data_IF_919750286290
#
_entry.id   IF_919750286290
#
_cell.length_a   1.000
_cell.length_b   1.000
_cell.length_c   1.000
_cell.angle_alpha   90.00
_cell.angle_beta   90.00
_cell.angle_gamma   90.00
#
_symmetry.space_group_name_H-M   'P 1'
#
loop_
_entity.id
_entity.type
_entity.pdbx_description
1 polymer ?
#
# COMPACT_ATOMS: atom_id res chain seq x y z
N UNK A 1 66.01 -20.52 35.18
CA UNK A 1 65.14 -20.60 33.57
C UNK A 1 63.79 -19.83 33.53
N UNK A 2 63.62 -18.70 33.07
CA UNK A 2 62.45 -17.42 33.30
C UNK A 2 61.22 -18.30 32.34
N UNK A 3 60.27 -18.43 32.97
CA UNK A 3 59.12 -19.42 32.28
C UNK A 3 58.32 -17.83 31.93
N UNK A 4 58.13 -17.13 30.89
CA UNK A 4 57.49 -16.32 30.28
C UNK A 4 55.83 -16.62 29.75
N UNK A 5 54.89 -16.53 31.13
CA UNK A 5 53.18 -16.89 30.48
C UNK A 5 53.00 -16.15 29.41
N UNK A 6 52.45 -16.00 28.61
CA UNK A 6 51.57 -15.32 27.46
C UNK A 6 50.12 -15.70 27.98
N UNK A 7 49.35 -14.56 28.34
CA UNK A 7 48.05 -14.67 28.47
C UNK A 7 47.54 -13.90 27.21
N UNK A 8 47.47 -15.00 26.64
CA UNK A 8 46.65 -14.43 25.25
C UNK A 8 45.08 -13.84 25.63
N UNK A 9 45.04 -12.60 25.93
CA UNK A 9 43.59 -11.81 26.09
C UNK A 9 42.38 -12.40 24.53
N UNK A 10 41.73 -13.15 24.22
CA UNK A 10 40.99 -13.44 23.33
C UNK A 10 39.98 -12.15 23.75
N UNK A 11 39.72 -11.13 23.23
CA UNK A 11 39.00 -9.84 23.05
C UNK A 11 37.89 -10.44 21.64
N UNK A 12 36.80 -11.32 21.82
CA UNK A 12 35.58 -11.32 21.13
C UNK A 12 34.81 -9.73 21.19
N UNK A 13 35.01 -9.15 20.80
CA UNK A 13 33.94 -7.89 20.20
C UNK A 13 32.94 -8.51 19.57
N UNK A 14 31.67 -8.52 20.28
CA UNK A 14 30.73 -8.91 20.20
C UNK A 14 30.20 -7.46 18.95
N UNK A 15 30.60 -7.67 17.79
CA UNK A 15 29.78 -6.73 16.76
C UNK A 15 28.20 -6.80 16.94
N UNK A 16 27.79 -5.93 17.65
CA UNK A 16 26.62 -5.30 17.27
C UNK A 16 26.65 -4.82 16.01
N UNK A 17 25.78 -5.75 15.33
CA UNK A 17 25.14 -5.43 14.46
C UNK A 17 23.70 -5.08 15.37
N UNK A 18 23.68 -2.90 15.22
CA UNK A 18 22.80 -2.82 15.11
C UNK A 18 21.45 -3.51 14.09
N UNK A 19 20.64 -4.03 14.20
CA UNK A 19 19.47 -4.41 13.32
C UNK A 19 18.99 -3.43 12.96
N UNK A 20 19.15 -2.21 12.35
CA UNK A 20 17.84 -1.09 12.27
C UNK A 20 17.05 -2.32 11.66
N UNK A 21 16.10 -2.25 12.36
CA UNK A 21 14.64 -2.61 12.13
C UNK A 21 14.14 -1.50 11.48
N UNK A 22 14.69 -1.09 10.07
CA UNK A 22 14.08 -0.51 9.17
C UNK A 22 12.78 -1.19 8.53
N UNK A 23 12.04 -0.13 8.91
CA UNK A 23 10.19 -0.18 8.63
C UNK A 23 10.28 -1.27 7.44
N UNK A 24 9.44 -2.55 7.90
CA UNK A 24 9.31 -3.55 6.22
C UNK A 24 8.26 -2.62 5.38
N UNK A 25 7.22 -1.96 5.48
CA UNK A 25 6.79 -1.06 4.83
C UNK A 25 7.10 0.30 5.26
N UNK A 26 7.43 1.08 4.56
CA UNK A 26 7.27 2.83 4.88
C UNK A 26 6.20 3.37 4.07
N UNK A 27 5.79 4.61 5.12
CA UNK A 27 4.66 5.52 4.16
C UNK A 27 4.85 6.63 4.65
N UNK A 28 5.01 7.82 3.16
CA UNK A 28 4.91 8.96 3.47
C UNK A 28 4.25 10.33 3.10
N UNK A 29 4.12 11.16 3.79
CA UNK A 29 2.89 11.64 3.27
C UNK A 29 3.54 13.48 3.06
N UNK A 30 3.66 13.66 1.48
CA UNK A 30 3.64 15.47 1.31
C UNK A 30 2.70 15.91 0.70
N UNK A 31 2.28 16.88 1.31
CA UNK A 31 1.45 18.00 0.21
C UNK A 31 2.16 19.07 -0.28
N UNK A 32 1.43 19.43 -1.27
CA UNK A 32 2.19 20.87 -1.92
C UNK A 32 1.02 21.78 -2.26
N UNK A 33 0.82 22.91 -1.74
CA UNK A 33 -0.40 24.33 -1.63
C UNK A 33 0.22 25.34 -2.61
N UNK A 34 -0.38 25.53 -4.04
CA UNK A 34 -0.35 26.42 -4.83
C UNK A 34 -1.37 27.18 -4.83
N UNK A 35 -1.20 28.22 -5.89
CA UNK A 35 -2.60 29.04 -6.27
C UNK A 35 -2.33 29.16 -7.95
N UNK A 36 -3.19 28.27 -8.32
CA UNK A 36 -3.82 28.03 -9.77
C UNK A 36 -4.32 29.15 -10.59
N UNK A 37 -3.17 29.73 -10.78
CA UNK A 37 -3.81 31.26 -11.90
C UNK A 37 -4.47 31.00 -13.09
N UNK A 38 -4.61 30.14 -13.53
CA UNK A 38 -5.67 29.77 -14.15
C UNK A 38 -7.09 29.77 -14.20
N UNK A 39 -7.10 28.96 -13.04
CA UNK A 39 -8.71 29.13 -12.25
C UNK A 39 -9.02 30.03 -11.22
N UNK A 40 -8.41 30.29 -10.47
CA UNK A 40 -8.24 31.26 -9.66
C UNK A 40 -8.46 30.86 -8.11
N UNK A 41 -7.88 29.68 -7.49
CA UNK A 41 -8.13 29.04 -6.94
C UNK A 41 -6.73 28.71 -6.28
N UNK A 42 -7.09 28.29 -5.33
CA UNK A 42 -5.89 27.24 -4.33
C UNK A 42 -6.10 25.98 -4.14
N UNK A 43 -5.10 25.26 -4.75
CA UNK A 43 -4.67 23.38 -4.95
C UNK A 43 -3.87 23.37 -3.90
N UNK A 44 -4.53 21.82 -3.43
CA UNK A 44 -3.35 21.08 -2.55
C UNK A 44 -3.45 19.38 -3.37
N UNK A 45 -1.86 19.77 -3.42
CA UNK A 45 -1.84 18.25 -4.02
C UNK A 45 -0.71 17.19 -3.34
N UNK A 46 -1.43 15.93 -2.89
CA UNK A 46 -1.09 15.44 -1.79
C UNK A 46 -0.39 14.20 -2.44
N UNK A 47 0.61 14.04 -1.78
CA UNK A 47 1.08 12.61 -2.18
C UNK A 47 1.49 11.51 -0.47
N UNK A 48 0.81 10.63 -1.20
CA UNK A 48 0.83 9.46 -0.31
C UNK A 48 1.87 8.40 -0.49
N UNK A 49 2.84 8.22 -0.22
CA UNK A 49 4.26 7.52 -0.90
C UNK A 49 3.84 5.84 0.03
N UNK A 50 3.92 5.23 -0.82
CA UNK A 50 4.21 3.69 0.03
C UNK A 50 5.47 2.98 -0.70
N UNK A 51 6.60 2.74 0.15
CA UNK A 51 7.80 2.01 -0.02
C UNK A 51 7.86 0.58 0.55
N UNK A 52 7.76 -0.62 -0.48
CA UNK A 52 8.08 -1.87 0.15
C UNK A 52 9.35 -2.28 -0.01
N UNK A 53 9.99 -2.01 1.31
CA UNK A 53 11.51 -2.23 1.47
C UNK A 53 11.34 -3.75 2.14
N UNK A 54 10.30 -4.60 2.57
CA UNK A 54 10.08 -5.84 2.23
C UNK A 54 10.82 -7.07 1.42
N UNK A 55 10.64 -8.29 1.54
CA UNK A 55 11.09 -9.27 0.58
C UNK A 55 9.44 -9.90 0.24
N UNK A 56 8.37 -9.36 0.81
CA UNK A 56 6.93 -9.59 0.44
C UNK A 56 6.13 -8.76 -0.33
N UNK A 57 5.49 -9.39 -1.28
CA UNK A 57 4.26 -8.91 -1.99
C UNK A 57 2.87 -8.06 -0.83
N UNK A 58 2.54 -6.71 -1.24
CA UNK A 58 1.71 -6.22 -0.70
C UNK A 58 0.59 -5.53 -1.26
N UNK A 59 -0.72 -5.68 -1.30
CA UNK A 59 -1.65 -5.30 -2.38
C UNK A 59 -2.70 -4.05 -1.37
N UNK A 60 -2.19 -3.01 -2.52
CA UNK A 60 -3.25 -1.79 -1.89
C UNK A 60 -4.32 -1.41 -2.80
N UNK A 61 -5.46 -0.91 -2.19
CA UNK A 61 -6.61 -0.24 -3.12
C UNK A 61 -6.93 0.91 -1.96
N UNK A 62 -8.05 1.48 -2.74
CA UNK A 62 -9.27 2.10 -2.34
C UNK A 62 -10.58 1.79 -1.42
N UNK A 63 -10.97 1.70 -0.37
CA UNK A 63 -11.39 1.39 0.72
C UNK A 63 -13.08 2.23 0.34
N UNK A 64 -14.49 1.82 0.24
CA UNK A 64 -15.62 2.50 -0.38
C UNK A 64 -16.00 3.16 0.93
N UNK A 65 -15.55 2.19 2.29
CA UNK A 65 -16.20 2.78 3.68
C UNK A 65 -14.20 3.27 4.48
N UNK A 66 -14.33 3.97 5.24
CA UNK A 66 -13.22 4.52 6.28
C UNK A 66 -12.90 3.27 6.67
N UNK A 67 -11.17 2.87 6.89
CA UNK A 67 -10.66 1.66 7.65
C UNK A 67 -10.33 1.39 8.31
N UNK A 68 -10.83 2.63 9.65
CA UNK A 68 -10.23 3.06 10.99
C UNK A 68 -11.09 1.36 11.88
N UNK A 69 -10.52 1.00 12.77
CA UNK A 69 -10.76 0.24 13.61
C UNK A 69 -11.16 -1.17 12.79
N UNK A 70 -11.03 -1.35 11.53
CA UNK A 70 -11.20 -2.98 10.90
C UNK A 70 -10.15 -3.49 10.78
N UNK A 71 -10.74 -4.90 10.69
CA UNK A 71 -9.23 -6.03 10.69
C UNK A 71 -9.26 -6.21 9.41
N UNK A 72 -7.75 -6.49 8.61
CA UNK A 72 -7.72 -7.05 7.57
C UNK A 72 -8.60 -7.98 6.95
N UNK A 73 -9.16 -8.80 7.80
CA UNK A 73 -10.00 -10.21 7.14
C UNK A 73 -11.55 -8.84 6.98
N UNK A 74 -11.98 -8.59 7.78
CA UNK A 74 -13.07 -7.83 7.41
C UNK A 74 -12.84 -6.95 5.95
N UNK A 75 -11.93 -5.72 6.12
CA UNK A 75 -11.09 -5.26 4.57
C UNK A 75 -10.90 -6.26 3.39
N UNK A 76 -10.32 -7.48 3.57
CA UNK A 76 -10.30 -8.59 2.45
C UNK A 76 -11.81 -8.83 2.16
N UNK A 77 -13.09 -8.72 2.91
CA UNK A 77 -13.99 -9.81 3.05
C UNK A 77 -14.81 -8.55 2.20
N UNK A 78 -14.92 -7.07 2.65
CA UNK A 78 -15.67 -5.87 1.94
C UNK A 78 -15.48 -5.79 0.47
N UNK A 79 -14.47 -5.74 0.27
CA UNK A 79 -13.86 -5.61 -0.55
C UNK A 79 -13.68 -6.85 -2.03
N UNK A 80 -13.45 -7.74 -1.46
CA UNK A 80 -13.30 -8.46 -2.59
C UNK A 80 -14.65 -9.51 -2.48
N UNK A 81 -15.50 -10.07 -1.77
CA UNK A 81 -16.83 -10.47 -1.76
C UNK A 81 -17.94 -9.95 -1.13
N UNK A 82 -18.15 -9.28 -0.17
CA UNK A 82 -19.27 -8.35 -0.59
C UNK A 82 -20.05 -7.51 -1.13
N UNK A 83 -20.77 -8.04 -2.07
CA UNK A 83 -21.30 -7.79 -3.30
C UNK A 83 -22.04 -6.47 -3.38
N UNK A 84 -21.75 -5.64 -4.29
CA UNK A 84 -21.33 -4.30 -5.39
C UNK A 84 -22.38 -4.28 -6.38
N UNK A 85 -23.70 -3.87 -5.86
CA UNK A 85 -24.77 -4.08 -6.90
C UNK A 85 -24.75 -5.13 -7.20
N UNK A 86 -24.47 -5.42 -8.32
CA UNK A 86 -24.76 -6.68 -9.34
C UNK A 86 -24.01 -7.98 -8.80
N UNK A 87 -22.62 -7.51 -8.78
CA UNK A 87 -21.18 -8.87 -8.22
C UNK A 87 -20.65 -8.21 -7.11
N UNK A 88 -19.95 -9.20 -6.56
CA UNK A 88 -19.00 -9.01 -5.65
C UNK A 88 -17.36 -9.32 -6.94
N UNK A 89 -16.16 -8.44 -6.46
CA UNK A 89 -15.04 -8.52 -7.49
C UNK A 89 -14.82 -9.74 -7.31
N UNK A 90 -14.40 -10.83 -6.45
CA UNK A 90 -14.38 -12.28 -6.55
C UNK A 90 -15.28 -12.74 -8.19
N UNK A 91 -16.63 -12.68 -7.83
CA UNK A 91 -17.43 -13.10 -9.26
C UNK A 91 -16.94 -12.12 -10.93
N UNK A 92 -16.35 -11.11 -10.28
CA UNK A 92 -16.35 -10.52 -11.72
C UNK A 92 -14.89 -10.69 -12.01
N UNK A 93 -14.15 -11.21 -11.16
CA UNK A 93 -13.14 -12.28 -11.57
C UNK A 93 -13.07 -13.17 -12.23
N UNK A 94 -13.69 -14.05 -11.72
CA UNK A 94 -14.46 -15.54 -12.07
C UNK A 94 -14.67 -15.23 -13.62
N UNK A 95 -15.97 -14.19 -13.65
CA UNK A 95 -16.38 -14.28 -15.03
C UNK A 95 -16.59 -13.74 -16.29
N UNK A 96 -14.78 -13.19 -15.74
CA UNK A 96 -13.64 -11.93 -16.38
C UNK A 96 -14.60 -10.85 -16.87
N UNK A 97 -15.72 -10.15 -16.24
CA UNK A 97 -16.57 -9.37 -16.53
C UNK A 97 -15.42 -7.77 -16.91
N UNK A 98 -14.58 -8.13 -15.61
CA UNK A 98 -13.26 -7.25 -15.75
C UNK A 98 -12.29 -7.11 -16.83
N UNK A 99 -11.98 -7.80 -17.81
CA UNK A 99 -10.79 -7.83 -18.82
C UNK A 99 -11.72 -6.38 -19.53
N UNK A 100 -12.70 -5.88 -19.74
CA UNK A 100 -13.10 -4.68 -20.66
C UNK A 100 -13.47 -4.04 -20.50
N UNK A 101 -13.53 -3.96 -19.02
CA UNK A 101 -13.69 -2.34 -18.04
C UNK A 101 -13.16 -1.83 -17.57
N UNK A 102 -13.54 -0.46 -17.20
CA UNK A 102 -12.18 0.60 -16.98
C UNK A 102 -12.00 0.17 -15.49
N UNK A 103 -10.54 0.14 -14.92
CA UNK A 103 -10.77 0.29 -13.30
C UNK A 103 -11.77 1.36 -12.59
N UNK A 104 -12.03 0.60 -11.68
CA UNK A 104 -12.50 2.02 -10.67
C UNK A 104 -12.57 1.72 -9.29
N UNK A 105 -12.27 3.11 -8.86
CA UNK A 105 -11.78 3.63 -7.71
C UNK A 105 -12.94 2.71 -6.65
N UNK A 106 -12.43 2.30 -5.44
CA UNK A 106 -13.23 1.89 -4.91
C UNK A 106 -13.81 0.15 -4.77
N UNK A 107 -14.04 -0.14 -5.71
CA UNK A 107 -14.54 -1.41 -6.66
C UNK A 107 -13.36 -2.14 -7.45
N UNK A 108 -12.61 -2.06 -7.79
CA UNK A 108 -11.87 -3.29 -9.00
C UNK A 108 -10.42 -2.48 -9.20
N UNK A 109 -10.26 -1.30 -8.24
CA UNK A 109 -8.55 -0.90 -8.50
C UNK A 109 -8.04 -1.71 -7.46
N UNK A 110 -6.93 -1.91 -7.48
CA UNK A 110 -5.96 -2.79 -6.78
C UNK A 110 -4.38 -3.07 -7.61
N UNK A 111 -3.86 -2.55 -6.65
CA UNK A 111 -2.33 -2.40 -7.07
C UNK A 111 -1.56 -3.69 -6.09
N UNK A 112 -0.47 -4.21 -6.75
CA UNK A 112 0.55 -5.17 -6.33
C UNK A 112 1.94 -4.32 -5.71
N UNK A 113 2.47 -4.10 -4.87
CA UNK A 113 4.03 -3.47 -4.47
C UNK A 113 4.40 -4.83 -4.62
N UNK A 114 5.16 -5.19 -5.37
CA UNK A 114 6.72 -6.13 -5.43
C UNK A 114 7.71 -5.41 -4.14
N UNK A 115 8.28 -6.42 -3.81
CA UNK A 115 9.87 -6.29 -3.14
C UNK A 115 10.78 -5.08 -3.94
N UNK A 116 11.08 -3.94 -3.51
CA UNK A 116 12.13 -2.80 -3.68
C UNK A 116 11.07 -2.09 -4.32
N UNK A 117 9.49 -2.05 -4.48
CA UNK A 117 8.99 -1.25 -5.66
C UNK A 117 8.33 0.29 -4.60
N UNK A 118 7.97 1.11 -5.13
CA UNK A 118 7.39 2.64 -4.92
C UNK A 118 6.13 2.33 -5.50
N UNK A 119 4.80 2.87 -4.53
CA UNK A 119 3.45 3.62 -5.04
C UNK A 119 3.63 4.45 -4.50
N UNK A 120 2.76 5.64 -5.16
CA UNK A 120 1.95 7.02 -4.88
C UNK A 120 0.81 6.60 -5.57
N UNK A 121 -0.35 7.79 -4.41
CA UNK A 121 -1.64 8.18 -4.75
C UNK A 121 -1.23 9.77 -4.54
N UNK A 122 -1.63 10.35 -5.69
CA UNK A 122 -1.50 11.75 -5.72
C UNK A 122 -3.33 12.12 -5.11
N UNK A 123 -3.52 12.47 -4.21
CA UNK A 123 -4.39 13.30 -3.90
C UNK A 123 -4.82 14.66 -4.04
N UNK A 124 -5.21 15.47 -4.95
CA UNK A 124 -5.87 16.40 -5.61
C UNK A 124 -7.29 16.74 -4.63
N UNK A 125 -7.23 18.36 -4.28
CA UNK A 125 -7.68 18.80 -3.07
C UNK A 125 -7.80 20.32 -3.05
N UNK A 126 -9.15 20.69 -2.62
CA UNK A 126 -9.33 22.21 -2.68
C UNK A 126 -9.23 22.68 -1.44
N UNK A 127 -8.82 23.70 -1.44
CA UNK A 127 -8.95 24.70 -0.11
C UNK A 127 -8.14 24.56 1.55
N UNK A 128 -8.44 22.69 1.37
CA UNK A 128 -8.37 22.76 2.74
C UNK A 128 -7.82 20.85 2.67
N UNK A 129 -6.64 20.51 3.75
CA UNK A 129 -6.58 19.37 3.28
C UNK A 129 -7.41 18.14 4.10
N UNK A 130 -7.36 17.63 3.50
CA UNK A 130 -8.54 16.22 3.47
C UNK A 130 -8.14 15.04 3.89
N UNK A 131 -8.48 14.13 4.93
CA UNK A 131 -8.03 12.71 5.31
C UNK A 131 -9.02 11.50 4.25
N UNK A 132 -9.68 12.18 3.49
CA UNK A 132 -10.86 10.95 2.91
C UNK A 132 -10.37 10.29 2.19
N UNK A 133 -9.14 9.70 1.57
CA UNK A 133 -8.27 8.82 1.01
C UNK A 133 -7.43 8.38 1.89
N UNK A 134 -6.77 8.98 2.65
CA UNK A 134 -6.02 8.53 3.78
C UNK A 134 -6.71 7.14 4.95
N UNK A 135 -7.70 7.62 4.96
CA UNK A 135 -8.81 6.90 5.89
C UNK A 135 -9.58 5.71 5.37
N UNK A 136 -8.70 5.30 3.93
CA UNK A 136 -9.58 4.56 2.94
C UNK A 136 -8.61 3.58 1.92
N UNK A 137 -7.34 4.18 1.94
CA UNK A 137 -6.65 3.30 1.25
C UNK A 137 -5.97 2.18 2.28
N UNK A 138 -6.29 0.76 2.15
CA UNK A 138 -5.96 -0.21 2.47
C UNK A 138 -4.37 -0.56 1.85
N UNK A 139 -3.37 -1.31 3.10
CA UNK A 139 -2.47 -2.10 2.77
C UNK A 139 -2.20 -3.64 3.20
N UNK A 140 -2.28 -4.29 2.54
CA UNK A 140 -2.09 -5.87 3.34
C UNK A 140 -1.17 -6.80 2.24
N UNK A 141 -0.56 -7.52 3.02
CA UNK A 141 0.13 -8.75 2.27
C UNK A 141 -0.49 -9.44 1.30
N UNK A 142 -0.15 -9.46 0.36
CA UNK A 142 -0.62 -10.53 -0.84
C UNK A 142 -1.05 -12.10 -0.75
N UNK A 143 -0.41 -12.28 0.05
CA UNK A 143 -0.18 -13.88 1.02
C UNK A 143 -1.15 -13.87 1.69
N UNK A 144 -1.33 -13.00 2.36
CA UNK A 144 -2.49 -12.92 3.72
C UNK A 144 -4.27 -12.82 3.12
N UNK A 145 -4.00 -12.11 1.84
CA UNK A 145 -5.31 -11.77 0.84
C UNK A 145 -5.92 -13.07 0.48
N UNK A 146 -4.69 -13.63 -0.22
CA UNK A 146 -4.68 -14.81 -1.32
C UNK A 146 -5.12 -16.14 -0.51
N UNK A 147 -4.56 -16.29 0.92
CA UNK A 147 -5.06 -17.30 1.79
C UNK A 147 -6.16 -17.00 2.16
N UNK A 148 -6.74 -15.79 2.44
CA UNK A 148 -8.27 -16.02 2.78
C UNK A 148 -9.13 -15.87 2.43
N UNK A 149 -9.11 -15.65 0.85
CA UNK A 149 -9.47 -15.72 -0.27
C UNK A 149 -9.55 -17.63 -0.71
N UNK A 150 -8.05 -18.29 -0.68
CA UNK A 150 -8.40 -19.63 -0.94
C UNK A 150 -8.23 -19.49 -2.45
N UNK A 151 -7.52 -18.80 -3.18
CA UNK A 151 -7.39 -18.81 -4.39
C UNK A 151 -6.30 -17.40 -4.33
N UNK A 152 -5.31 -17.68 -5.67
CA UNK A 152 -4.12 -16.99 -6.56
C UNK A 152 -4.68 -16.11 -7.00
N UNK A 153 -4.23 -14.29 -6.63
CA UNK A 153 -4.90 -12.81 -7.93
C UNK A 153 -4.37 -13.18 -9.12
N UNK A 154 -4.48 -13.45 -10.38
CA UNK A 154 -4.01 -13.45 -11.89
C UNK A 154 -3.63 -11.49 -11.64
N UNK A 155 -2.35 -11.64 -12.25
CA UNK A 155 -1.74 -10.36 -12.30
C UNK A 155 -2.19 -9.64 -13.33
N UNK A 156 -3.06 -10.14 -14.10
CA UNK A 156 -3.88 -9.19 -14.88
C UNK A 156 -4.76 -8.47 -14.60
N UNK A 157 -4.81 -8.56 -13.12
CA UNK A 157 -6.37 -7.68 -12.66
C UNK A 157 -5.44 -6.19 -11.90
N UNK A 158 -4.22 -6.67 -11.84
CA UNK A 158 -3.37 -5.15 -11.20
C UNK A 158 -3.24 -4.00 -12.17
N UNK A 159 -3.33 -3.26 -11.19
CA UNK A 159 -2.48 -1.64 -11.87
C UNK A 159 -1.17 -1.47 -12.17
N UNK A 160 -1.11 -1.30 -13.35
CA UNK A 160 0.63 -1.82 -14.24
C UNK A 160 0.87 -0.33 -13.77
N UNK A 161 0.73 1.29 -13.46
CA UNK A 161 1.50 1.97 -13.12
C UNK A 161 1.75 2.29 -11.94
N UNK A 162 3.17 3.19 -11.64
CA UNK A 162 3.22 3.49 -10.34
C UNK A 162 3.10 4.64 -9.67
N UNK A 163 1.56 5.03 -9.96
CA UNK A 163 0.98 6.21 -8.90
C UNK A 163 -0.32 6.11 -10.38
N UNK A 164 -1.22 6.63 -9.18
CA UNK A 164 -2.52 7.08 -9.63
C UNK A 164 -2.74 8.06 -9.04
N UNK A 165 -3.68 9.05 -9.79
CA UNK A 165 -4.10 10.36 -9.23
C UNK A 165 -5.63 10.26 -8.48
N UNK A 166 -6.19 10.55 -7.75
CA UNK A 166 -7.24 10.87 -6.73
C UNK A 166 -7.79 12.36 -6.84
N UNK A 167 -8.88 12.29 -7.03
CA UNK A 167 -9.64 14.40 -7.19
C UNK A 167 -11.03 13.83 -5.59
N UNK A 168 -10.60 14.72 -4.84
CA UNK A 168 -11.76 15.38 -4.23
C UNK A 168 -13.04 16.26 -5.00
N UNK A 169 -14.03 15.28 -4.60
CA UNK A 169 -15.37 16.06 -5.07
C UNK A 169 -15.29 17.55 -4.31
#
# INVERSE_FOLDING_TARGET
>A
MKTKVHILLLTLLPVVTACNAQRQIHIDTVAVSYYNGITDKNEIIEEYLIKNNSNEDYLTWVSLEPINERTDTELVHDYFKKRKDDFSLIEAMFENILDEQPTIIGYSFIKNIKPGETFSYYISQNETVSNFYQERIVLIKRKEVEQYLRMQIDDKYFYESSSIILTEK
#
